data_IF_390702196406
#
_entry.id   IF_390702196406
#
_cell.length_a   1.000
_cell.length_b   1.000
_cell.length_c   1.000
_cell.angle_alpha   90.00
_cell.angle_beta   90.00
_cell.angle_gamma   90.00
#
_symmetry.space_group_name_H-M   'P 1'
#
loop_
_entity.id
_entity.type
_entity.pdbx_description
1 polymer ?
#
# COMPACT_ATOMS: atom_id res chain seq x y z
N UNK A 1 9.21 0.94 18.59
CA UNK A 1 8.48 -0.29 18.63
C UNK A 1 7.42 -0.78 17.52
N UNK A 2 7.74 -1.73 16.67
CA UNK A 2 7.06 -1.86 15.36
C UNK A 2 5.65 -3.08 16.08
N UNK A 3 4.39 -3.05 15.25
CA UNK A 3 3.46 -3.83 15.76
C UNK A 3 2.71 -3.77 14.57
N UNK A 4 2.69 -5.60 14.84
CA UNK A 4 1.71 -5.92 13.29
C UNK A 4 0.46 -5.78 13.42
N UNK A 5 -0.74 -5.58 12.54
CA UNK A 5 -1.59 -5.34 12.30
C UNK A 5 -2.54 -5.04 13.58
N UNK A 6 -2.03 -2.99 13.36
CA UNK A 6 -2.64 -2.73 14.34
C UNK A 6 -4.23 -2.47 13.53
N UNK A 7 -5.14 -2.28 14.28
CA UNK A 7 -6.58 -2.19 13.91
C UNK A 7 -6.82 -0.64 14.14
N UNK A 8 -7.09 0.22 13.83
CA UNK A 8 -7.94 1.42 13.55
C UNK A 8 -9.20 1.20 13.37
N UNK A 9 -9.82 1.82 14.29
CA UNK A 9 -11.75 2.02 14.18
C UNK A 9 -11.79 3.52 13.36
N UNK A 10 -12.34 3.53 12.48
CA UNK A 10 -12.59 4.73 11.91
C UNK A 10 -14.13 4.93 11.97
N UNK A 11 -14.87 4.52 12.62
CA UNK A 11 -16.43 4.50 12.46
C UNK A 11 -17.02 4.13 11.07
N UNK A 12 -16.57 3.63 10.20
CA UNK A 12 -16.97 2.62 8.88
C UNK A 12 -16.54 1.56 9.27
N UNK A 13 -15.44 0.81 10.39
CA UNK A 13 -15.29 -0.55 10.11
C UNK A 13 -13.96 0.13 10.61
N UNK A 14 -13.11 -1.22 10.88
CA UNK A 14 -11.68 -0.97 11.20
C UNK A 14 -10.50 -1.07 10.33
N UNK A 15 -9.66 0.01 10.08
CA UNK A 15 -8.50 -0.05 9.13
C UNK A 15 -7.67 -0.75 9.85
N UNK A 16 -6.90 -2.09 8.88
CA UNK A 16 -6.03 -2.30 9.62
C UNK A 16 -4.28 -2.31 8.65
N UNK A 17 -3.46 -1.81 9.32
CA UNK A 17 -2.33 -1.37 8.95
C UNK A 17 -1.58 -2.83 9.44
N UNK A 18 -0.79 -3.33 8.66
CA UNK A 18 0.00 -4.61 8.49
C UNK A 18 0.80 -4.42 9.32
N UNK A 19 2.11 -3.52 9.40
CA UNK A 19 2.82 -3.45 10.58
C UNK A 19 3.19 -1.94 10.64
N UNK A 20 2.26 -1.02 11.92
CA UNK A 20 2.56 0.18 12.40
C UNK A 20 4.00 0.29 13.38
N UNK A 21 5.24 1.04 12.62
CA UNK A 21 6.67 1.12 12.89
C UNK A 21 6.57 1.88 14.42
N UNK A 22 5.85 3.24 13.95
CA UNK A 22 5.82 4.63 15.12
C UNK A 22 4.65 5.46 14.28
N UNK A 23 4.40 6.25 14.93
CA UNK A 23 3.46 7.40 14.66
C UNK A 23 3.80 8.51 13.37
N UNK A 24 5.04 7.94 12.76
CA UNK A 24 5.23 8.72 11.14
C UNK A 24 5.69 7.55 10.21
N UNK A 25 5.43 6.62 10.68
CA UNK A 25 6.34 4.94 9.64
C UNK A 25 5.24 4.27 9.66
N UNK A 26 4.43 3.51 8.86
CA UNK A 26 3.72 2.37 8.63
C UNK A 26 3.87 1.79 7.36
N UNK A 27 4.14 0.53 7.34
CA UNK A 27 4.52 -0.70 6.54
C UNK A 27 2.82 -1.07 6.06
N UNK A 28 2.25 -0.81 4.92
CA UNK A 28 1.13 -1.73 4.26
C UNK A 28 1.55 -3.08 3.84
N UNK A 29 1.05 -4.09 3.50
CA UNK A 29 1.66 -5.12 2.58
C UNK A 29 0.25 -5.09 1.36
N UNK A 30 -0.02 -4.91 0.55
CA UNK A 30 -1.29 -5.57 -0.45
C UNK A 30 -0.66 -6.73 -1.46
N UNK A 31 -1.26 -7.79 -1.81
CA UNK A 31 -1.78 -8.74 -2.16
C UNK A 31 -2.55 -8.74 -3.35
N UNK A 32 -2.14 -9.06 -4.49
CA UNK A 32 -3.02 -8.90 -5.80
C UNK A 32 -3.97 -10.34 -5.98
N UNK A 33 -4.84 -10.26 -6.32
CA UNK A 33 -5.82 -11.98 -6.42
C UNK A 33 -6.67 -12.22 -7.63
N UNK A 34 -6.80 -13.48 -7.75
CA UNK A 34 -7.49 -13.33 -8.64
C UNK A 34 -9.04 -12.83 -9.21
N UNK A 35 -9.31 -12.64 -10.18
CA UNK A 35 -10.55 -11.45 -10.12
C UNK A 35 -10.30 -10.19 -10.31
N UNK A 36 -9.22 -9.75 -9.31
CA UNK A 36 -8.67 -8.83 -9.32
C UNK A 36 -8.49 -7.51 -10.43
N UNK A 37 -8.77 -6.27 -10.56
CA UNK A 37 -8.36 -5.48 -11.66
C UNK A 37 -7.57 -4.18 -10.93
N UNK A 38 -6.51 -3.72 -12.03
CA UNK A 38 -5.73 -2.96 -11.60
C UNK A 38 -6.57 -1.75 -10.82
N UNK A 39 -7.49 -1.44 -11.03
CA UNK A 39 -8.32 -0.19 -10.89
C UNK A 39 -8.51 -0.49 -9.48
N UNK A 40 -9.25 -1.71 -8.76
CA UNK A 40 -9.57 -2.10 -7.24
C UNK A 40 -7.85 -1.97 -6.78
N UNK A 41 -6.86 -1.81 -7.14
CA UNK A 41 -5.83 -2.05 -6.93
C UNK A 41 -5.27 -0.34 -6.14
N UNK A 42 -5.24 0.41 -6.90
CA UNK A 42 -5.62 1.44 -7.15
C UNK A 42 -6.26 2.42 -5.45
N UNK A 43 -7.28 1.76 -6.21
CA UNK A 43 -8.55 2.32 -4.94
C UNK A 43 -7.76 2.22 -4.00
N UNK A 44 -7.64 0.84 -3.51
CA UNK A 44 -7.13 0.45 -2.35
C UNK A 44 -6.08 1.05 -1.77
N UNK A 45 -4.84 1.25 -2.63
CA UNK A 45 -3.73 2.65 -2.89
C UNK A 45 -4.21 3.46 -2.31
N UNK A 46 -5.04 4.28 -2.67
CA UNK A 46 -5.39 5.82 -2.83
C UNK A 46 -5.92 5.88 -1.28
N UNK A 47 -7.15 5.18 -0.92
CA UNK A 47 -7.56 5.23 0.73
C UNK A 47 -6.81 4.91 1.23
N UNK A 48 -5.68 3.82 1.41
CA UNK A 48 -4.34 3.91 2.59
C UNK A 48 -3.64 5.34 3.07
N UNK A 49 -3.63 6.01 1.89
CA UNK A 49 -2.87 6.93 1.52
C UNK A 49 -3.59 8.21 2.43
N UNK A 50 -4.66 8.34 2.44
CA UNK A 50 -5.55 9.22 2.96
C UNK A 50 -5.75 9.00 4.65
N UNK A 51 -6.28 7.55 4.59
CA UNK A 51 -6.80 6.99 6.03
C UNK A 51 -5.27 7.18 7.05
N UNK A 52 -4.24 6.61 6.80
CA UNK A 52 -2.94 6.73 7.68
C UNK A 52 -2.95 8.15 8.24
N UNK A 53 -2.49 8.49 9.44
CA UNK A 53 -1.75 9.39 9.33
C UNK A 53 -0.08 9.61 9.52
N UNK A 54 0.31 8.37 9.50
CA UNK A 54 1.90 8.16 9.34
C UNK A 54 2.52 9.26 8.03
N UNK A 55 3.58 9.50 8.10
CA UNK A 55 4.26 10.84 7.30
C UNK A 55 4.84 9.74 6.20
N UNK A 56 5.50 8.74 6.35
CA UNK A 56 5.94 7.34 5.75
C UNK A 56 5.29 6.49 5.67
N UNK A 57 4.72 5.95 4.19
CA UNK A 57 3.60 5.10 3.92
C UNK A 57 4.85 4.35 2.80
N UNK A 58 4.81 2.62 3.48
CA UNK A 58 5.89 2.09 2.79
C UNK A 58 4.74 0.71 2.18
N UNK A 59 4.64 1.06 0.61
CA UNK A 59 3.55 -0.38 0.49
C UNK A 59 4.84 -1.59 -0.45
N UNK A 60 4.51 -2.56 0.01
CA UNK A 60 5.06 -3.67 -0.67
C UNK A 60 3.84 -4.06 -1.20
N UNK A 61 4.19 -4.49 -2.40
CA UNK A 61 2.70 -4.84 -3.48
C UNK A 61 3.31 -6.48 -3.84
N UNK A 62 2.73 -7.60 -3.67
CA UNK A 62 2.86 -8.67 -4.16
C UNK A 62 2.09 -8.82 -5.78
N UNK A 63 2.34 -8.90 -6.35
CA UNK A 63 1.42 -8.69 -7.85
C UNK A 63 1.59 -10.16 -8.65
N UNK A 64 1.12 -11.06 -7.94
CA UNK A 64 1.08 -12.09 -8.50
C UNK A 64 0.71 -12.23 -9.61
N UNK A 65 -0.98 -11.70 -9.88
CA UNK A 65 -1.89 -11.57 -11.17
C UNK A 65 -1.03 -11.14 -12.22
N UNK A 66 0.10 -9.80 -11.83
CA UNK A 66 0.46 -9.04 -12.58
C UNK A 66 -0.13 -8.26 -13.27
N UNK A 67 -0.99 -7.21 -12.75
CA UNK A 67 -2.25 -6.36 -13.00
C UNK A 67 -0.86 -5.21 -13.20
N UNK A 68 0.10 -4.62 -12.59
CA UNK A 68 1.08 -4.06 -12.73
C UNK A 68 1.73 -3.79 -14.12
N UNK A 69 1.79 -3.27 -15.54
CA UNK A 69 2.54 -3.43 -16.43
C UNK A 69 3.62 -2.83 -16.59
N UNK A 70 3.92 -1.62 -16.06
CA UNK A 70 4.88 -0.78 -15.97
C UNK A 70 5.13 -0.64 -14.16
N UNK A 71 5.86 -1.51 -13.62
CA UNK A 71 6.45 -1.30 -12.19
C UNK A 71 6.61 0.39 -12.06
N UNK A 72 8.20 0.76 -12.86
CA UNK A 72 8.53 2.00 -12.58
C UNK A 72 7.75 3.35 -12.78
N UNK A 73 6.98 2.81 -13.46
CA UNK A 73 5.83 4.36 -13.83
C UNK A 73 5.11 4.29 -12.79
N UNK A 74 4.40 2.98 -12.21
CA UNK A 74 3.48 2.82 -11.05
C UNK A 74 4.00 3.29 -10.12
N UNK A 75 5.12 3.13 -9.97
CA UNK A 75 6.13 3.46 -8.32
C UNK A 75 6.26 5.16 -7.93
N UNK A 76 6.73 5.65 -9.40
CA UNK A 76 7.13 7.03 -9.56
C UNK A 76 6.09 7.94 -9.67
N UNK A 77 4.98 7.26 -9.55
CA UNK A 77 3.13 8.16 -9.96
C UNK A 77 2.80 8.56 -8.31
N UNK A 78 2.73 7.59 -7.62
CA UNK A 78 2.33 7.45 -6.27
C UNK A 78 3.49 8.54 -5.59
N UNK A 79 5.10 7.93 -5.53
CA UNK A 79 5.80 8.60 -4.91
C UNK A 79 6.17 10.02 -4.87
N UNK A 80 5.53 10.83 -6.29
CA UNK A 80 5.27 12.29 -6.50
C UNK A 80 3.92 12.67 -5.78
N UNK A 81 3.11 12.14 -5.51
CA UNK A 81 1.61 12.43 -5.52
C UNK A 81 1.07 13.32 -4.14
N UNK A 82 1.79 13.17 -3.07
CA UNK A 82 1.54 13.87 -1.36
C UNK A 82 2.45 14.55 -1.43
N UNK A 83 2.20 15.92 -1.28
CA UNK A 83 3.24 16.80 -0.62
C UNK A 83 3.45 16.83 1.40
N UNK A 84 2.80 16.37 1.83
CA UNK A 84 2.83 16.15 2.80
C UNK A 84 3.25 14.94 3.63
N UNK A 85 3.24 13.91 2.41
CA UNK A 85 3.78 12.37 2.96
C UNK A 85 4.71 11.87 1.75
N UNK A 86 5.40 10.67 2.24
CA UNK A 86 6.17 10.22 1.37
C UNK A 86 5.86 8.44 1.25
N UNK A 87 5.53 8.42 0.23
CA UNK A 87 5.17 7.03 -0.45
C UNK A 87 6.22 6.45 -1.03
N UNK A 88 6.51 4.86 -0.54
CA UNK A 88 7.67 4.49 -0.77
C UNK A 88 6.80 2.72 -1.38
N UNK A 89 7.16 2.56 -2.66
CA UNK A 89 6.42 1.77 -2.87
C UNK A 89 7.39 0.58 -3.73
N UNK A 90 7.37 -0.82 -3.17
CA UNK A 90 8.43 -2.33 -3.40
C UNK A 90 7.53 -2.61 -4.24
N UNK A 91 7.48 -3.24 -5.25
CA UNK A 91 6.61 -4.06 -6.08
C UNK A 91 7.23 -5.54 -6.54
N UNK A 92 6.89 -6.87 -5.90
CA UNK A 92 7.34 -7.96 -6.78
C UNK A 92 6.31 -9.01 -7.28
N UNK A 93 6.76 -8.91 -8.61
CA UNK A 93 5.92 -9.92 -9.23
C UNK A 93 6.51 -11.39 -9.49
N UNK A 94 6.06 -12.35 -8.79
CA UNK A 94 6.62 -13.86 -9.00
C UNK A 94 6.95 -14.08 -10.35
N UNK A 95 8.03 -14.97 -11.04
CA UNK A 95 7.89 -15.36 -12.07
C UNK A 95 7.13 -17.01 -11.93
N UNK A 96 6.16 -17.24 -12.99
CA UNK A 96 5.94 -18.41 -12.84
C UNK A 96 6.48 -19.31 -14.29
N UNK A 97 7.25 -19.96 -13.29
CA UNK A 97 7.39 -21.10 -13.77
C UNK A 97 6.78 -22.56 -14.43
#
# INVERSE_FOLDING_TARGET
MARAEVNEDTGYGTVRSDILLDSKNTIEVKCTRKGMVLKKLVEEIEADMVHYSAKNIYFFIYDKEKLIDNPCNFKSSYEEKMKDKHIYIIIHQPKIL
#
